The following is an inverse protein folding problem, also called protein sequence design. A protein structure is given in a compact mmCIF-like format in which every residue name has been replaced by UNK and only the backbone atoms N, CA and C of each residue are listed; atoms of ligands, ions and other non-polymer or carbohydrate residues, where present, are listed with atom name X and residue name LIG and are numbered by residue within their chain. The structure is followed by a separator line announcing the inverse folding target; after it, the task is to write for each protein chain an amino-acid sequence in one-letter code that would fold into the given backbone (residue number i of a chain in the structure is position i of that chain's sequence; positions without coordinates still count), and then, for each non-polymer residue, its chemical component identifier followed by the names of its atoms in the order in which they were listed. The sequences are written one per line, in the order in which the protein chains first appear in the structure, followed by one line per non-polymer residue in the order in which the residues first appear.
data_IF_866079054832
#
_entry.id   IF_866079054832
#
_cell.length_a   1.000
_cell.length_b   1.000
_cell.length_c   1.000
_cell.angle_alpha   90.00
_cell.angle_beta   90.00
_cell.angle_gamma   90.00
#
_symmetry.space_group_name_H-M   'P 1'
#
loop_
_entity.id
_entity.type
_entity.pdbx_description
1 polymer ?
#
# COMPACT_ATOMS: atom_id res chain seq x y z
N UNK A 1 -10.42 14.97 12.95
CA UNK A 1 -9.91 14.79 11.46
C UNK A 1 -10.89 13.29 11.01
N UNK A 2 -11.51 13.54 10.18
CA UNK A 2 -12.02 12.40 9.63
C UNK A 2 -11.00 11.39 9.12
N UNK A 3 -11.73 10.29 8.81
CA UNK A 3 -10.94 9.50 7.94
C UNK A 3 -10.53 10.19 6.84
N UNK A 4 -9.25 9.26 6.64
CA UNK A 4 -8.22 10.04 5.21
C UNK A 4 -8.64 8.86 3.97
N UNK A 5 -8.42 9.35 2.74
CA UNK A 5 -8.18 8.32 1.61
C UNK A 5 -6.93 8.45 1.06
N UNK A 6 -5.91 6.98 1.66
CA UNK A 6 -4.87 7.47 1.16
C UNK A 6 -4.57 6.61 0.05
N UNK A 7 -3.71 7.04 -0.94
CA UNK A 7 -2.92 6.51 -2.22
C UNK A 7 -1.92 6.21 -1.99
N UNK A 8 -1.02 4.98 -2.10
CA UNK A 8 0.27 5.46 -1.68
C UNK A 8 0.57 3.85 -3.14
N UNK A 9 2.14 4.20 -3.25
CA UNK A 9 3.01 2.95 -4.46
C UNK A 9 4.12 2.75 -4.14
N UNK A 10 4.62 1.62 -4.02
CA UNK A 10 6.25 1.37 -3.82
C UNK A 10 6.82 0.18 -4.67
N UNK A 11 8.05 0.60 -4.89
CA UNK A 11 8.66 -0.90 -5.41
C UNK A 11 9.44 -1.55 -4.59
N UNK A 12 9.80 -3.01 -4.38
CA UNK A 12 10.73 -3.53 -3.39
C UNK A 12 11.10 -4.96 -4.16
N UNK A 13 12.74 -5.25 -3.90
CA UNK A 13 13.19 -6.29 -4.72
C UNK A 13 13.35 -7.56 -3.28
N UNK A 14 12.29 -8.39 -4.06
CA UNK A 14 11.99 -9.54 -3.04
C UNK A 14 12.89 -10.97 -3.75
N UNK A 15 13.79 -11.69 -2.88
CA UNK A 15 14.17 -12.76 -3.34
C UNK A 15 13.52 -14.05 -2.67
N UNK A 16 13.64 -15.34 -3.59
CA UNK A 16 12.78 -16.25 -3.71
C UNK A 16 13.82 -17.69 -3.78
N UNK A 17 13.31 -18.42 -3.65
CA UNK A 17 14.09 -19.78 -4.12
C UNK A 17 14.77 -19.52 -5.72
N UNK A 18 15.50 -19.37 -5.59
CA UNK A 18 16.20 -19.63 -7.12
C UNK A 18 15.72 -18.63 -8.46
N UNK A 19 15.14 -16.97 -7.54
CA UNK A 19 14.67 -16.13 -8.38
C UNK A 19 15.24 -14.84 -7.43
N UNK A 20 15.18 -13.81 -8.19
CA UNK A 20 14.48 -12.56 -7.73
C UNK A 20 13.80 -11.65 -8.66
N UNK A 21 13.14 -10.64 -7.83
CA UNK A 21 11.61 -10.12 -8.50
C UNK A 21 11.86 -8.96 -8.01
N UNK A 22 11.41 -7.78 -8.99
CA UNK A 22 11.02 -6.20 -8.46
C UNK A 22 9.01 -6.27 -8.44
N UNK A 23 8.95 -6.29 -7.01
CA UNK A 23 7.62 -5.53 -7.44
C UNK A 23 6.97 -4.38 -6.93
N UNK A 24 5.84 -4.06 -7.96
CA UNK A 24 5.69 -2.69 -7.93
C UNK A 24 3.74 -2.74 -7.01
N UNK A 25 3.89 -2.11 -6.42
CA UNK A 25 2.71 -2.20 -5.43
C UNK A 25 2.29 -0.76 -5.79
N UNK A 26 0.57 -0.93 -6.02
CA UNK A 26 -0.03 0.52 -6.07
C UNK A 26 -1.23 0.48 -5.22
N UNK A 27 -1.86 1.42 -4.28
CA UNK A 27 -2.87 0.57 -3.50
C UNK A 27 -3.76 1.60 -3.03
N UNK A 28 -4.84 1.46 -2.23
CA UNK A 28 -5.44 2.52 -1.73
C UNK A 28 -5.60 1.78 -0.29
N UNK A 29 -4.98 2.52 0.59
CA UNK A 29 -5.55 2.51 2.54
C UNK A 29 -6.37 3.46 3.14
N UNK A 30 -7.11 3.23 4.04
CA UNK A 30 -8.06 4.14 4.78
C UNK A 30 -7.18 4.50 6.02
N UNK A 31 -6.93 5.79 6.14
CA UNK A 31 -6.38 6.13 7.77
C UNK A 31 -7.24 6.49 8.72
N UNK A 32 -7.03 6.23 9.68
CA UNK A 32 -8.19 6.34 10.93
C UNK A 32 -7.31 6.86 12.08
N UNK A 33 -7.88 8.33 12.74
CA UNK A 33 -7.19 8.39 14.01
C UNK A 33 -8.29 7.55 15.25
N UNK A 34 -8.07 6.88 16.15
CA UNK A 34 -9.12 5.83 16.79
C UNK A 34 -8.05 6.40 18.53
N UNK A 35 -8.94 5.96 19.65
CA UNK A 35 -8.63 5.85 20.88
C UNK A 35 -7.13 5.78 21.06
N UNK A 36 -6.70 4.61 20.15
CA UNK A 36 -5.37 3.84 20.85
C UNK A 36 -4.56 4.26 19.34
N UNK A 37 -4.75 5.20 19.18
CA UNK A 37 -3.79 5.93 18.17
C UNK A 37 -4.10 5.80 16.86
N UNK A 38 -2.85 5.74 15.50
CA UNK A 38 -3.74 6.16 14.50
C UNK A 38 -3.30 4.77 13.44
N UNK A 39 -4.21 4.62 12.89
CA UNK A 39 -4.28 3.40 12.11
C UNK A 39 -4.72 3.43 10.86
N UNK A 40 -3.84 2.40 10.14
CA UNK A 40 -4.09 2.43 8.37
C UNK A 40 -4.41 0.68 7.52
N UNK A 41 -5.91 0.81 7.60
CA UNK A 41 -6.02 0.00 7.37
C UNK A 41 -6.39 -0.42 5.18
N UNK A 42 -5.69 -1.42 5.18
CA UNK A 42 -5.84 -1.85 3.06
C UNK A 42 -7.00 -1.84 2.77
N UNK A 43 -7.37 -0.74 1.81
CA UNK A 43 -8.50 -1.04 1.10
C UNK A 43 -8.22 -2.18 -0.41
N UNK A 44 -7.42 -2.06 -0.66
CA UNK A 44 -6.75 -3.11 -1.84
C UNK A 44 -5.20 -2.46 -2.11
N UNK A 45 -4.57 -3.63 -1.79
CA UNK A 45 -5.00 -5.12 -1.27
C UNK A 45 -5.45 -4.85 0.15
N UNK A 46 -6.71 -5.44 0.47
CA UNK A 46 -6.93 -5.93 1.40
C UNK A 46 -6.39 -6.66 2.86
N UNK A 47 -7.16 -6.97 3.75
CA UNK A 47 -6.47 -7.64 4.82
C UNK A 47 -5.58 -7.08 5.59
N UNK A 48 -5.08 -6.07 5.63
CA UNK A 48 -3.80 -5.76 6.24
C UNK A 48 -4.36 -4.53 6.99
N UNK A 49 -3.55 -4.24 8.36
CA UNK A 49 -4.24 -3.24 9.14
C UNK A 49 -2.87 -3.08 10.22
N UNK A 50 -2.55 -2.01 10.41
CA UNK A 50 -1.29 -1.50 11.12
C UNK A 50 -1.41 -0.09 12.09
N UNK A 51 -1.39 -0.05 13.57
CA UNK A 51 -0.83 1.25 14.41
C UNK A 51 0.19 2.02 13.99
N UNK A 52 0.13 2.81 14.54
CA UNK A 52 1.17 4.09 14.92
C UNK A 52 0.54 4.97 16.01
N UNK A 53 1.61 5.41 16.47
CA UNK A 53 1.43 6.82 17.33
C UNK A 53 0.92 7.91 16.71
N UNK A 54 1.49 7.89 15.68
CA UNK A 54 1.14 9.13 14.53
C UNK A 54 1.03 8.54 13.07
N UNK A 55 0.27 9.10 12.09
CA UNK A 55 0.00 9.07 10.37
C UNK A 55 1.48 8.50 10.11
N UNK A 56 1.92 8.73 9.93
CA UNK A 56 3.16 8.36 9.42
C UNK A 56 3.84 6.71 10.07
N UNK A 57 4.37 6.90 11.50
CA UNK A 57 4.31 5.74 11.87
C UNK A 57 3.39 4.93 11.40
N UNK A 58 2.05 4.87 11.60
CA UNK A 58 1.01 3.63 10.94
C UNK A 58 1.17 3.58 9.92
N UNK A 59 1.91 4.69 9.23
CA UNK A 59 2.04 4.11 7.40
C UNK A 59 3.54 3.05 6.99
N UNK A 60 4.45 3.56 7.85
CA UNK A 60 5.41 2.95 7.67
C UNK A 60 5.57 1.62 8.04
N UNK A 61 4.38 1.02 9.38
CA UNK A 61 4.32 -0.18 9.63
C UNK A 61 3.67 -1.11 8.89
N UNK A 62 2.09 0.27 7.84
CA UNK A 62 1.56 -1.07 6.93
C UNK A 62 2.63 -1.36 6.25
N UNK A 63 3.20 -0.52 5.19
CA UNK A 63 3.63 -0.65 4.45
C UNK A 63 5.32 -1.95 4.74
N UNK A 64 5.92 -2.00 5.98
CA UNK A 64 6.56 -3.33 6.54
C UNK A 64 5.71 -3.94 6.71
N UNK A 65 4.60 -4.29 6.73
CA UNK A 65 3.74 -5.81 6.86
C UNK A 65 3.27 -6.21 5.41
N UNK A 66 3.12 -4.91 4.37
CA UNK A 66 2.64 -6.02 2.76
C UNK A 66 4.10 -6.22 2.89
N UNK A 67 5.28 -5.45 3.04
CA UNK A 67 6.58 -6.50 2.60
C UNK A 67 6.58 -7.78 3.30
N UNK A 68 6.44 -7.65 4.75
CA UNK A 68 6.92 -9.43 5.11
C UNK A 68 6.19 -10.46 4.62
N UNK A 69 4.56 -9.63 3.99
CA UNK A 69 3.74 -10.89 3.14
C UNK A 69 4.27 -11.19 1.91
N UNK A 70 4.78 -10.18 1.00
CA UNK A 70 5.14 -10.15 -0.03
C UNK A 70 7.11 -11.18 0.03
N UNK A 71 7.22 -11.45 0.77
CA UNK A 71 9.01 -11.90 1.40
C UNK A 71 8.47 -13.94 1.49
N UNK A 72 7.25 -13.10 2.62
CA UNK A 72 7.29 -15.01 3.01
C UNK A 72 6.40 -15.90 1.14
N UNK A 73 5.55 -15.10 0.49
CA UNK A 73 4.87 -15.35 -0.33
C UNK A 73 6.32 -15.85 -1.41
N UNK A 74 7.60 -15.18 -1.63
CA UNK A 74 8.74 -15.39 -2.21
C UNK A 74 9.25 -16.84 -1.44
N UNK A 75 9.37 -16.57 -0.35
CA UNK A 75 9.97 -18.31 0.32
C UNK A 75 8.90 -19.23 -0.08
N UNK A 76 7.89 -18.91 -0.03
CA UNK A 76 7.03 -20.55 -0.37
C UNK A 76 6.61 -20.53 -1.55
N UNK A 77 7.18 -19.96 -2.11
CA UNK A 77 7.21 -20.46 -4.03
C UNK A 77 8.72 -21.00 -4.53
N UNK A 78 8.30 -22.08 -5.08
CA UNK A 78 9.76 -22.66 -5.89
C UNK A 78 9.92 -21.90 -7.08
N UNK A 79 9.33 -21.18 -7.74
CA UNK A 79 9.16 -20.15 -9.45
C UNK A 79 8.56 -19.18 -9.16
N UNK A 80 9.56 -18.26 -10.15
CA UNK A 80 9.07 -16.62 -10.01
C UNK A 80 7.59 -16.87 -10.88
N UNK A 81 6.98 -18.00 -11.45
CA UNK A 81 5.78 -17.78 -11.61
C UNK A 81 4.87 -18.19 -11.20
N UNK A 82 4.92 -18.95 -10.14
CA UNK A 82 3.98 -19.62 -8.95
C UNK A 82 3.92 -18.14 -7.85
N UNK A 83 5.46 -17.46 -7.49
CA UNK A 83 5.27 -16.34 -6.96
C UNK A 83 4.29 -15.05 -7.47
N UNK A 84 4.83 -14.64 -9.29
CA UNK A 84 3.51 -13.87 -9.76
C UNK A 84 2.68 -13.83 -9.45
N UNK A 85 2.03 -15.63 -9.43
CA UNK A 85 0.75 -15.34 -9.60
C UNK A 85 -0.16 -15.35 -8.23
N UNK A 86 0.40 -15.27 -6.91
CA UNK A 86 0.53 -15.36 -5.42
C UNK A 86 0.35 -13.48 -5.12
N UNK A 87 1.60 -12.76 -5.77
CA UNK A 87 0.92 -11.58 -5.95
C UNK A 87 0.34 -10.67 -6.69
N UNK A 88 0.23 -11.36 -7.91
CA UNK A 88 -1.09 -10.31 -8.43
C UNK A 88 -2.47 -10.85 -7.27
N UNK A 89 -2.72 -11.96 -7.08
CA UNK A 89 -3.78 -12.12 -6.46
C UNK A 89 -3.77 -11.71 -5.11
N UNK A 90 -3.24 -11.46 -4.09
CA UNK A 90 -3.08 -10.04 -3.68
C UNK A 90 -3.21 -9.28 -3.71
N UNK A 91 -2.93 -8.60 -5.06
CA UNK A 91 -3.16 -7.42 -5.42
C UNK A 91 -4.67 -7.08 -5.66
N UNK A 92 -5.76 -8.25 -5.63
CA UNK A 92 -6.53 -8.51 -6.06
C UNK A 92 -7.76 -8.44 -5.16
N UNK A 93 -7.62 -8.31 -3.74
CA UNK A 93 -8.04 -8.64 -2.71
C UNK A 93 -8.61 -7.65 -2.27
N UNK A 94 -9.85 -7.17 -2.19
CA UNK A 94 -10.44 -6.25 -1.58
C UNK A 94 -11.27 -5.86 -0.18
N UNK A 95 -11.20 -5.03 0.44
CA UNK A 95 -12.21 -4.87 1.88
C UNK A 95 -13.30 -4.04 1.59
N UNK A 96 -14.17 -4.82 1.16
CA UNK A 96 -15.56 -4.17 0.85
C UNK A 96 -15.87 -2.89 2.32
N UNK A 97 -16.10 -3.28 3.38
CA UNK A 97 -16.20 -2.01 4.02
C UNK A 97 -15.62 -0.87 4.20
N UNK A 98 -13.94 -1.34 3.70
CA UNK A 98 -13.43 -0.12 3.71
C UNK A 98 -13.29 0.63 2.45
N UNK A 99 -13.42 -0.16 1.39
CA UNK A 99 -13.74 0.60 0.43
C UNK A 99 -14.89 1.71 0.43
N UNK A 100 -16.46 0.91 1.25
CA UNK A 100 -17.43 2.26 1.17
C UNK A 100 -16.56 3.45 1.61
N UNK A 101 -15.86 3.48 2.78
CA UNK A 101 -15.61 4.43 3.75
C UNK A 101 -15.00 5.13 3.18
N UNK A 102 -13.34 4.57 2.01
CA UNK A 102 -12.87 5.18 1.50
C UNK A 102 -13.24 6.20 0.66
N UNK A 103 -14.42 5.55 -0.54
CA UNK A 103 -15.27 6.50 -1.30
C UNK A 103 -15.68 7.41 -0.41
N UNK A 104 -16.59 7.45 0.68
CA UNK A 104 -16.97 8.46 1.75
C UNK A 104 -15.98 10.09 1.85
N UNK A 105 -14.75 9.51 2.52
CA UNK A 105 -13.74 9.98 2.71
C UNK A 105 -12.78 10.74 1.43
N UNK A 106 -12.66 10.36 0.52
CA UNK A 106 -12.44 10.61 -0.74
C UNK A 106 -13.77 12.02 -1.75
N UNK A 107 -15.27 11.62 -1.24
CA UNK A 107 -15.91 12.72 -1.48
C UNK A 107 -15.54 14.47 -0.61
N UNK A 108 -15.48 13.65 0.76
CA UNK A 108 -15.63 14.63 1.37
C UNK A 108 -14.23 15.25 1.31
N UNK A 109 -13.11 14.92 0.89
CA UNK A 109 -12.09 15.49 0.30
C UNK A 109 -12.22 16.66 -1.04
N UNK A 110 -12.94 15.97 -1.75
CA UNK A 110 -13.04 16.72 -2.79
C UNK A 110 -14.06 17.68 -2.61
N UNK A 111 -15.01 17.47 -1.40
CA UNK A 111 -16.14 18.67 -1.32
C UNK A 111 -15.39 20.04 -0.56
N UNK A 112 -14.29 19.52 -0.16
CA UNK A 112 -13.97 20.62 1.25
C UNK A 112 -14.10 20.45 2.51
N UNK A 113 -15.13 19.12 2.27
CA UNK A 113 -15.44 18.32 4.24
C UNK A 113 -14.71 18.41 4.92
N UNK A 114 -13.67 17.65 4.04
CA UNK A 114 -12.23 16.82 4.70
C UNK A 114 -11.32 17.54 4.54
N UNK A 115 -11.01 18.43 5.56
CA UNK A 115 -9.81 19.25 5.16
C UNK A 115 -8.30 18.34 6.07
N UNK A 116 -7.00 18.15 5.08
CA UNK A 116 -6.36 17.13 5.83
C UNK A 116 -5.62 18.45 6.49
N UNK A 117 -4.71 17.71 7.67
CA UNK A 117 -4.27 18.14 8.72
C UNK A 117 -2.77 17.43 8.66
N UNK A 118 -2.03 17.99 9.74
CA UNK A 118 -0.42 17.18 9.40
C UNK A 118 0.08 16.86 8.76
N UNK A 119 0.51 15.40 8.61
CA UNK A 119 1.36 15.30 7.19
C UNK A 119 0.54 15.22 5.97
N UNK A 120 -0.82 15.12 6.22
CA UNK A 120 -1.53 15.05 4.37
C UNK A 120 -1.65 16.29 4.27
N UNK A 121 -1.61 17.21 4.58
CA UNK A 121 -2.01 18.33 4.19
C UNK A 121 -1.16 18.73 2.84
N UNK A 122 0.71 18.24 3.01
CA UNK A 122 1.41 18.45 1.75
C UNK A 122 1.37 17.51 1.00
N UNK A 123 0.50 16.54 0.61
CA UNK A 123 0.21 15.27 0.01
C UNK A 123 -0.27 15.99 -1.47
N UNK A 124 0.34 15.83 -2.85
CA UNK A 124 -0.49 15.98 -4.01
C UNK A 124 -1.79 15.44 -4.13
N UNK A 125 -2.77 15.44 -4.64
CA UNK A 125 -3.84 15.73 -4.66
C UNK A 125 -4.06 14.76 -6.26
N UNK A 126 -4.76 13.62 -6.12
CA UNK A 126 -4.93 12.68 -7.36
C UNK A 126 -6.33 12.94 -7.26
N UNK A 127 -7.10 13.47 -8.89
CA UNK A 127 -8.09 13.77 -9.34
C UNK A 127 -8.88 12.53 -10.15
N UNK A 128 -7.41 11.86 -10.84
CA UNK A 128 -8.66 10.93 -11.80
C UNK A 128 -8.85 9.48 -11.30
N UNK A 129 -8.85 8.13 -12.13
CA UNK A 129 -8.92 6.91 -11.45
C UNK A 129 -8.09 6.50 -11.04
N UNK A 130 -8.22 5.88 -10.12
CA UNK A 130 -6.83 5.60 -9.25
C UNK A 130 -6.66 4.01 -9.94
N UNK A 131 -5.57 3.24 -10.11
CA UNK A 131 -5.53 2.37 -10.36
C UNK A 131 -4.83 1.72 -9.04
N UNK A 132 -5.21 0.53 -9.19
CA UNK A 132 -4.50 -0.53 -7.74
C UNK A 132 -4.06 -2.03 -8.43
N UNK A 133 -3.11 -2.30 -8.13
CA UNK A 133 -2.66 -3.85 -8.18
C UNK A 133 -1.13 -4.12 -8.00
N UNK A 134 -0.71 -5.08 -8.03
CA UNK A 134 0.66 -5.82 -7.55
C UNK A 134 1.38 -6.69 -8.41
N UNK A 135 1.86 -6.12 -9.37
CA UNK A 135 2.94 -6.71 -9.89
C UNK A 135 4.34 -7.36 -9.71
N UNK A 136 4.92 -8.37 -10.73
CA UNK A 136 6.32 -8.41 -9.99
C UNK A 136 6.77 -8.96 -11.66
N UNK A 137 7.93 -8.27 -11.67
CA UNK A 137 8.96 -8.73 -12.44
C UNK A 137 10.67 -9.69 -12.23
N UNK A 138 10.33 -10.46 -13.23
CA UNK A 138 11.78 -11.40 -12.95
C UNK A 138 13.10 -10.63 -12.97
N UNK A 139 14.08 -10.47 -12.46
CA UNK A 139 14.99 -9.66 -12.41
C UNK A 139 16.12 -10.28 -12.24
N UNK A 140 17.26 -10.44 -13.12
CA UNK A 140 18.74 -10.71 -12.66
C UNK A 140 19.49 -10.57 -11.43
N UNK A 141 19.84 -11.57 -11.19
CA UNK A 141 20.34 -11.30 -9.40
C UNK A 141 21.00 -9.75 -9.39
N UNK A 142 20.39 -8.99 -8.03
CA UNK A 142 20.64 -7.98 -7.87
C UNK A 142 22.33 -7.71 -7.46
N UNK A 143 22.82 -6.39 -8.10
CA UNK A 143 23.97 -5.91 -7.65
C UNK A 143 23.60 -5.08 -6.22
N UNK A 144 24.58 -4.34 -5.31
CA UNK A 144 24.09 -3.52 -4.09
C UNK A 144 23.48 -2.05 -4.69
N UNK A 145 23.47 -2.10 -6.15
CA UNK A 145 22.93 -0.24 -6.58
C UNK A 145 21.50 -0.93 -7.03
N UNK A 146 21.12 -2.21 -7.18
CA UNK A 146 19.64 -2.47 -7.11
C UNK A 146 18.55 -2.57 -5.94
N UNK A 147 19.46 -2.50 -4.96
CA UNK A 147 18.47 -2.72 -3.68
C UNK A 147 17.93 -1.04 -3.05
N UNK A 148 17.39 -0.16 -4.41
CA UNK A 148 16.74 0.74 -4.02
C UNK A 148 15.01 0.71 -3.76
N UNK A 149 14.58 1.58 -2.83
CA UNK A 149 13.31 1.64 -2.81
C UNK A 149 12.76 3.20 -3.12
N UNK A 150 11.71 2.82 -3.79
CA UNK A 150 11.09 3.71 -4.10
C UNK A 150 9.39 3.93 -3.74
N UNK A 151 9.10 4.95 -3.00
CA UNK A 151 7.81 5.40 -2.76
C UNK A 151 6.85 6.44 -2.95
N UNK A 152 5.97 6.75 -3.10
CA UNK A 152 5.04 7.43 -3.79
C UNK A 152 3.40 7.59 -2.75
N UNK A 153 3.44 8.64 -2.08
CA UNK A 153 2.34 8.94 -1.39
C UNK A 153 1.32 10.29 -1.98
N UNK A 154 0.38 9.64 -1.99
CA UNK A 154 -0.86 10.65 -2.88
C UNK A 154 -2.04 11.19 -1.90
N UNK A 155 -2.62 12.15 -1.69
CA UNK A 155 -3.74 12.05 -1.02
C UNK A 155 -5.41 11.80 -2.08
N UNK A 156 -5.83 10.95 -1.84
CA UNK A 156 -7.37 10.80 -3.12
C UNK A 156 -7.79 12.01 -3.22
N UNK A 157 -8.29 12.78 -4.49
CA UNK A 157 -9.82 13.77 -4.37
C UNK A 157 -10.20 13.39 -5.41
#
# INVERSE_FOLDING_TARGET
MGNFPLIYGFRELVAGAGFVAGVTVSGRALVKHEEDGWWVYGVEPGGIAERGDNEQEAYLNFKQSLREVLADSAVLNSSFQSFRADVEDLGRQRNEVWAAEWEIAREALRTGELKPEGAFAELPRETGAVLTGISALELPKPTAEDNAVETTLLAAA
#
